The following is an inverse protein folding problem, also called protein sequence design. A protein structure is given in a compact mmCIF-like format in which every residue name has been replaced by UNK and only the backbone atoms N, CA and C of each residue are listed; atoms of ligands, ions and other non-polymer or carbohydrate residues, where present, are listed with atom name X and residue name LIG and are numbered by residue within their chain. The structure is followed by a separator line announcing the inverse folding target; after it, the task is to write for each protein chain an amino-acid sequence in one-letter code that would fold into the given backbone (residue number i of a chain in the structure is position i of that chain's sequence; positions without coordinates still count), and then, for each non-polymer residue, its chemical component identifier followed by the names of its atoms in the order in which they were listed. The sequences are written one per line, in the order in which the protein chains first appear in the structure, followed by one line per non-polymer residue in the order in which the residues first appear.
data_IF_683088586909
#
_entry.id   IF_683088586909
#
_cell.length_a   1.000
_cell.length_b   1.000
_cell.length_c   1.000
_cell.angle_alpha   90.00
_cell.angle_beta   90.00
_cell.angle_gamma   90.00
#
_symmetry.space_group_name_H-M   'P 1'
#
loop_
_entity.id
_entity.type
_entity.pdbx_description
1 polymer ?
#
# COMPACT_ATOMS: atom_id res chain seq x y z
N UNK A 1 6.15 20.52 -25.42
CA UNK A 1 5.25 19.52 -25.46
C UNK A 1 4.72 18.61 -24.06
N UNK A 2 3.23 18.99 -23.72
CA UNK A 2 2.65 18.36 -22.64
C UNK A 2 3.06 16.74 -23.12
N UNK A 3 3.08 15.33 -22.74
CA UNK A 3 3.03 14.37 -23.22
C UNK A 3 1.65 13.78 -22.91
N UNK A 4 0.55 14.38 -23.33
CA UNK A 4 -0.78 13.97 -23.63
C UNK A 4 -0.92 13.69 -24.69
N UNK A 5 0.05 13.72 -25.35
CA UNK A 5 -0.37 13.26 -27.04
C UNK A 5 -0.46 11.59 -27.01
N UNK A 6 -2.12 11.15 -27.79
CA UNK A 6 -2.15 9.72 -28.50
C UNK A 6 -2.12 8.73 -27.36
N UNK A 7 -2.04 9.19 -26.03
CA UNK A 7 -2.06 8.11 -24.76
C UNK A 7 -3.12 8.52 -24.19
N UNK A 8 -4.36 7.43 -24.29
CA UNK A 8 -5.82 7.13 -23.75
C UNK A 8 -5.65 6.48 -22.02
N UNK A 9 -5.91 7.66 -21.49
CA UNK A 9 -6.02 7.11 -20.15
C UNK A 9 -6.81 5.54 -19.74
N UNK A 10 -8.53 6.04 -20.63
CA UNK A 10 -9.70 5.26 -20.14
C UNK A 10 -9.36 3.86 -21.43
N UNK A 11 -8.71 3.66 -22.19
CA UNK A 11 -7.81 2.47 -22.72
C UNK A 11 -7.28 1.74 -21.50
N UNK A 12 -6.49 2.67 -21.46
CA UNK A 12 -5.52 1.72 -20.56
C UNK A 12 -6.15 0.99 -19.36
N UNK A 13 -6.88 1.66 -18.65
CA UNK A 13 -7.61 1.52 -16.99
C UNK A 13 -8.82 0.04 -17.91
N UNK A 14 -9.11 0.21 -18.88
CA UNK A 14 -9.80 -0.78 -19.72
C UNK A 14 -9.13 -2.29 -19.52
N UNK A 15 -7.79 -2.16 -20.38
CA UNK A 15 -7.42 -3.27 -20.72
C UNK A 15 -6.56 -3.95 -19.60
N UNK A 16 -6.35 -2.67 -18.42
CA UNK A 16 -5.81 -3.17 -16.94
C UNK A 16 -7.03 -3.88 -16.39
N UNK A 17 -8.42 -3.28 -16.47
CA UNK A 17 -9.55 -4.71 -15.83
C UNK A 17 -9.42 -5.86 -16.23
N UNK A 18 -9.32 -5.63 -17.88
CA UNK A 18 -10.13 -7.02 -18.66
C UNK A 18 -8.56 -7.70 -18.76
N UNK A 19 -7.22 -7.47 -18.81
CA UNK A 19 -6.26 -8.34 -19.13
C UNK A 19 -4.75 -7.41 -18.78
N UNK A 20 -5.17 -7.62 -17.19
CA UNK A 20 -3.74 -6.89 -16.28
C UNK A 20 -2.36 -7.06 -17.09
N UNK A 21 -2.17 -8.89 -16.98
CA UNK A 21 -0.96 -9.25 -16.89
C UNK A 21 -0.38 -8.81 -18.00
N UNK A 22 -0.91 -9.04 -19.52
CA UNK A 22 -0.61 -8.55 -20.54
C UNK A 22 -0.19 -7.13 -21.09
N UNK A 23 -1.42 -6.28 -20.24
CA UNK A 23 -1.45 -4.88 -20.42
C UNK A 23 0.46 -3.84 -19.81
N UNK A 24 0.70 -4.94 -18.52
CA UNK A 24 1.51 -4.36 -17.76
C UNK A 24 2.74 -5.38 -18.55
N UNK A 25 2.53 -6.70 -19.16
CA UNK A 25 3.47 -6.77 -20.02
C UNK A 25 4.22 -6.20 -21.35
N UNK A 26 3.14 -5.75 -21.69
CA UNK A 26 3.02 -4.71 -22.49
C UNK A 26 4.21 -3.86 -22.64
N UNK A 27 3.79 -3.11 -21.67
CA UNK A 27 4.53 -1.71 -21.17
C UNK A 27 5.92 -2.40 -20.73
N UNK A 28 6.08 -3.21 -20.27
CA UNK A 28 7.69 -3.75 -19.39
C UNK A 28 8.16 -3.44 -20.45
N UNK A 29 7.85 -4.40 -21.79
CA UNK A 29 8.80 -5.37 -22.85
C UNK A 29 9.31 -3.71 -23.79
N UNK A 30 8.34 -2.54 -23.59
CA UNK A 30 8.93 -1.13 -24.16
C UNK A 30 7.86 -0.89 -24.94
N UNK A 31 7.01 -1.59 -25.02
CA UNK A 31 4.95 -1.06 -25.78
C UNK A 31 4.50 -0.14 -25.16
N UNK A 32 5.08 0.70 -24.54
CA UNK A 32 4.82 2.17 -23.88
C UNK A 32 3.74 3.20 -24.31
N UNK A 33 3.81 3.29 -25.81
CA UNK A 33 3.43 4.09 -26.56
C UNK A 33 1.72 4.57 -26.49
N UNK A 34 1.54 3.13 -26.55
CA UNK A 34 -0.39 2.87 -26.32
C UNK A 34 -0.97 3.21 -24.62
N UNK A 35 0.01 3.24 -24.06
CA UNK A 35 -0.31 3.13 -22.61
C UNK A 35 -0.10 4.56 -21.52
N UNK A 36 -0.51 4.87 -20.42
CA UNK A 36 -0.68 5.83 -20.08
C UNK A 36 0.33 5.48 -18.61
N UNK A 37 1.45 6.32 -18.08
CA UNK A 37 2.43 6.45 -17.63
C UNK A 37 1.86 6.01 -16.34
N UNK A 38 2.15 5.05 -15.39
CA UNK A 38 1.58 4.20 -14.13
C UNK A 38 1.29 5.23 -13.06
N UNK A 39 2.61 5.74 -12.40
CA UNK A 39 2.48 6.55 -11.58
C UNK A 39 1.73 7.86 -11.62
N UNK A 40 1.50 8.21 -12.95
CA UNK A 40 0.71 9.75 -13.43
C UNK A 40 -1.21 9.08 -12.91
N UNK A 41 -1.21 7.68 -14.01
CA UNK A 41 -2.39 6.84 -13.55
C UNK A 41 -2.57 6.91 -12.07
N UNK A 42 -1.84 6.47 -11.41
CA UNK A 42 -2.52 5.94 -9.81
C UNK A 42 -2.92 7.65 -9.17
N UNK A 43 -1.86 8.84 -9.35
CA UNK A 43 -2.43 9.64 -8.93
C UNK A 43 -3.81 10.25 -9.93
N UNK A 44 -3.98 10.38 -10.90
CA UNK A 44 -5.52 10.78 -11.31
C UNK A 44 -6.91 9.87 -10.30
N UNK A 45 -5.98 8.22 -10.94
CA UNK A 45 -7.42 7.69 -10.51
C UNK A 45 -7.65 7.80 -8.60
N UNK A 46 -6.50 8.19 -8.00
CA UNK A 46 -6.64 8.35 -7.04
C UNK A 46 -7.37 9.32 -6.25
N UNK A 47 -7.49 10.77 -7.24
CA UNK A 47 -8.25 11.92 -7.13
C UNK A 47 -9.31 11.54 -6.82
N UNK A 48 -10.12 10.49 -8.58
CA UNK A 48 -11.43 10.26 -8.56
C UNK A 48 -11.78 9.17 -7.59
N UNK A 49 -10.95 8.48 -7.21
CA UNK A 49 -11.64 7.56 -5.39
C UNK A 49 -11.88 8.58 -4.85
N UNK A 50 -11.09 9.53 -4.35
CA UNK A 50 -10.96 10.34 -3.20
C UNK A 50 -12.46 11.45 -3.47
N UNK A 51 -12.86 11.99 -4.37
CA UNK A 51 -14.03 13.18 -4.71
C UNK A 51 -15.41 11.63 -4.53
N UNK A 52 -15.19 10.50 -5.49
CA UNK A 52 -16.09 9.53 -5.27
C UNK A 52 -16.41 9.33 -3.72
N UNK A 53 -15.61 9.19 -2.95
CA UNK A 53 -15.71 8.71 -1.66
C UNK A 53 -16.03 10.03 -0.84
N UNK A 54 -15.90 11.37 -0.99
CA UNK A 54 -16.06 12.18 -0.20
C UNK A 54 -17.94 12.56 -0.78
N UNK A 55 -18.08 11.97 -1.89
CA UNK A 55 -19.66 12.21 -2.31
C UNK A 55 -20.86 11.65 -1.56
N UNK A 56 -20.29 10.09 -1.81
CA UNK A 56 -20.65 8.82 -1.07
C UNK A 56 -20.81 8.59 0.45
N UNK A 57 -19.43 9.09 0.72
CA UNK A 57 -19.52 9.16 2.52
C UNK A 57 -18.47 9.97 3.31
N UNK A 58 -19.52 11.10 3.28
CA UNK A 58 -18.82 12.48 3.47
C UNK A 58 -18.16 11.76 5.08
N UNK A 59 -16.52 11.57 5.37
CA UNK A 59 -15.88 12.08 7.22
C UNK A 59 -15.99 10.26 7.73
N UNK A 60 -16.66 9.35 7.05
CA UNK A 60 -16.69 7.54 7.59
C UNK A 60 -15.03 7.42 8.07
N UNK A 61 -14.04 8.01 7.16
CA UNK A 61 -12.27 7.60 6.67
C UNK A 61 -11.96 8.40 7.99
N UNK A 62 -12.34 9.81 8.22
CA UNK A 62 -11.50 10.53 8.73
C UNK A 62 -12.26 10.35 10.34
N UNK A 63 -13.62 9.73 10.66
CA UNK A 63 -13.65 9.37 11.61
C UNK A 63 -13.12 8.05 12.66
N UNK A 64 -12.75 6.72 11.32
CA UNK A 64 -12.43 5.54 12.12
C UNK A 64 -10.99 5.63 12.08
N UNK A 65 -10.19 6.99 11.63
CA UNK A 65 -8.67 7.21 11.83
C UNK A 65 -8.93 8.09 13.15
N UNK A 66 -9.76 9.08 13.68
CA UNK A 66 -9.92 9.46 14.29
C UNK A 66 -9.89 8.60 15.69
N UNK A 67 -10.70 8.18 15.80
CA UNK A 67 -11.12 6.60 16.56
C UNK A 67 -9.97 5.67 17.12
N UNK A 68 -9.35 5.66 15.67
CA UNK A 68 -8.42 4.41 15.89
C UNK A 68 -6.97 5.24 16.65
N UNK A 69 -6.67 6.69 16.51
CA UNK A 69 -6.23 7.93 16.98
C UNK A 69 -6.23 8.14 18.29
N UNK A 70 -7.19 8.24 18.88
CA UNK A 70 -7.73 7.86 20.59
C UNK A 70 -7.45 6.55 20.92
N UNK A 71 -7.55 5.61 20.39
CA UNK A 71 -7.15 4.36 21.14
C UNK A 71 -5.93 4.58 21.39
N UNK A 72 -4.85 4.58 20.43
CA UNK A 72 -3.53 4.68 20.35
C UNK A 72 -3.51 6.05 22.00
N UNK A 73 -3.74 7.28 22.05
CA UNK A 73 -3.70 8.22 22.87
C UNK A 73 -4.08 7.02 24.33
N UNK A 74 -5.11 6.83 24.50
CA UNK A 74 -5.60 5.76 25.18
C UNK A 74 -4.16 5.01 26.21
N UNK A 75 -3.95 4.11 24.96
CA UNK A 75 -2.66 3.38 25.03
C UNK A 75 -1.37 3.94 25.18
N UNK A 76 -1.23 5.35 25.00
CA UNK A 76 0.33 5.93 25.48
C UNK A 76 0.07 6.26 26.83
N UNK A 77 1.19 5.32 28.11
CA UNK A 77 1.37 5.82 29.01
C UNK A 77 1.65 6.78 29.21
N UNK A 78 0.60 7.76 30.47
CA UNK A 78 1.25 8.68 31.26
C UNK A 78 2.04 8.56 32.06
N UNK A 79 2.97 9.02 31.70
CA UNK A 79 4.31 8.73 32.46
C UNK A 79 4.07 9.64 33.82
N UNK A 80 3.31 9.17 34.92
CA UNK A 80 3.10 8.91 35.82
C UNK A 80 4.72 8.93 36.35
N UNK A 81 5.46 9.92 36.58
CA UNK A 81 6.74 9.52 37.15
C UNK A 81 7.12 8.74 38.75
N UNK A 82 6.89 7.50 38.62
CA UNK A 82 7.39 6.56 39.78
C UNK A 82 8.49 6.95 40.23
N UNK A 83 8.66 7.05 41.44
CA UNK A 83 10.00 7.15 42.45
C UNK A 83 9.90 5.93 41.88
N UNK A 84 11.58 5.73 41.63
CA UNK A 84 12.46 4.26 41.54
C UNK A 84 12.57 3.49 40.46
N UNK A 85 12.33 4.02 39.23
CA UNK A 85 12.54 3.74 37.94
C UNK A 85 13.84 3.92 37.37
N UNK A 86 15.07 2.48 37.44
CA UNK A 86 16.13 3.14 36.60
C UNK A 86 16.30 4.16 35.32
N UNK A 87 17.46 4.54 35.50
CA UNK A 87 17.92 5.64 34.40
C UNK A 87 17.31 4.66 33.03
N UNK A 88 17.82 3.43 32.29
CA UNK A 88 18.01 2.94 31.41
C UNK A 88 16.35 2.44 30.81
N UNK A 89 15.41 2.51 32.02
CA UNK A 89 14.09 2.67 31.90
C UNK A 89 13.24 3.85 31.68
N UNK A 90 14.14 4.92 32.11
CA UNK A 90 13.33 6.11 31.68
C UNK A 90 13.47 6.58 30.11
N UNK A 91 14.89 6.36 29.67
CA UNK A 91 15.08 6.17 28.36
C UNK A 91 14.26 5.27 27.43
N UNK A 92 13.81 4.25 27.84
CA UNK A 92 13.36 3.71 26.83
C UNK A 92 12.07 4.17 26.64
N UNK A 93 11.18 4.56 27.82
CA UNK A 93 9.60 4.84 27.79
C UNK A 93 9.78 6.65 27.37
N UNK A 94 10.80 7.21 27.41
CA UNK A 94 10.65 8.31 26.36
C UNK A 94 10.76 7.88 24.75
N UNK A 95 12.00 7.53 24.46
CA UNK A 95 11.95 6.52 23.12
C UNK A 95 10.43 5.95 22.55
N UNK A 96 10.27 5.49 23.44
CA UNK A 96 8.74 4.76 23.16
C UNK A 96 7.75 5.59 22.35
N UNK A 97 7.67 7.11 23.48
CA UNK A 97 6.77 8.25 23.29
C UNK A 97 6.93 9.02 22.10
N UNK A 98 8.40 9.27 21.75
CA UNK A 98 8.66 9.64 20.95
C UNK A 98 8.51 9.07 19.58
N UNK A 99 8.37 7.90 19.34
CA UNK A 99 7.84 6.66 18.22
C UNK A 99 6.65 6.76 18.20
N UNK A 100 5.56 6.79 19.29
CA UNK A 100 4.33 6.61 19.06
C UNK A 100 3.85 8.36 18.84
N UNK A 101 4.40 8.90 18.86
CA UNK A 101 3.85 10.33 18.85
C UNK A 101 4.12 10.96 17.36
N UNK A 102 5.75 10.54 16.81
CA UNK A 102 6.05 10.42 15.83
C UNK A 102 5.14 10.16 14.46
N UNK A 103 4.79 8.58 14.77
CA UNK A 103 4.13 7.18 14.06
C UNK A 103 2.97 8.10 13.47
N UNK A 104 2.29 8.93 15.28
CA UNK A 104 1.03 9.55 14.59
C UNK A 104 1.04 10.27 13.83
N UNK A 105 1.87 11.02 13.95
CA UNK A 105 1.94 12.43 12.73
C UNK A 105 2.25 11.70 11.59
N UNK A 106 3.12 10.57 11.13
CA UNK A 106 3.43 10.32 9.81
C UNK A 106 2.06 9.34 9.30
N UNK A 107 1.64 8.84 10.34
CA UNK A 107 0.01 8.23 9.79
C UNK A 107 -0.81 9.08 9.38
N UNK A 108 -0.98 10.43 10.05
CA UNK A 108 -1.85 11.73 9.84
C UNK A 108 -1.35 12.09 8.50
N UNK A 109 -0.17 12.61 8.12
CA UNK A 109 0.62 12.43 6.65
C UNK A 109 -0.16 11.38 5.51
N UNK A 110 0.40 10.68 6.15
CA UNK A 110 -0.22 9.23 4.92
C UNK A 110 -1.80 9.47 4.51
N UNK A 111 -2.69 9.55 5.46
CA UNK A 111 -4.12 9.83 5.49
C UNK A 111 -4.43 11.05 4.61
N UNK A 112 -4.07 12.09 4.40
CA UNK A 112 -3.77 13.23 3.97
C UNK A 112 -3.29 13.23 2.30
N UNK A 113 -2.32 12.02 2.33
CA UNK A 113 -1.71 11.57 0.92
C UNK A 113 -1.83 10.10 0.43
N UNK A 114 -3.21 9.77 0.79
CA UNK A 114 -3.31 8.91 -0.24
C UNK A 114 -2.34 7.94 -0.99
N UNK A 115 -2.00 9.18 -2.43
CA UNK A 115 -1.66 8.76 -3.11
C UNK A 115 0.05 7.77 -2.81
N UNK A 116 0.24 9.18 -1.85
CA UNK A 116 1.70 8.77 -1.64
C UNK A 116 2.07 7.50 -0.51
N UNK A 117 1.33 6.84 0.15
CA UNK A 117 0.29 5.95 0.95
C UNK A 117 0.81 4.76 -0.20
N UNK A 118 -0.28 5.04 -0.86
CA UNK A 118 0.21 3.58 -2.19
C UNK A 118 1.24 3.53 -2.85
N UNK A 119 2.04 4.62 -3.05
CA UNK A 119 3.08 4.76 -3.71
C UNK A 119 4.18 3.93 -2.80
N UNK A 120 4.39 4.31 -1.37
CA UNK A 120 5.37 3.28 -0.30
C UNK A 120 5.26 1.81 -0.26
N UNK A 121 3.71 1.75 0.24
CA UNK A 121 3.18 0.33 0.26
C UNK A 121 3.35 -0.47 -1.01
N UNK A 122 2.93 -0.12 -1.89
CA UNK A 122 3.20 -0.73 -3.26
C UNK A 122 4.90 -0.99 -3.77
N UNK A 123 5.68 -0.31 -3.22
CA UNK A 123 7.35 0.00 -3.31
C UNK A 123 7.97 -1.38 -2.66
N UNK A 124 7.34 -1.53 -2.02
CA UNK A 124 7.56 -2.71 -0.44
C UNK A 124 6.96 -3.96 -1.45
N UNK A 125 5.91 -3.80 -2.27
CA UNK A 125 5.64 -4.85 -2.80
C UNK A 125 6.43 -5.44 -3.82
N UNK A 126 6.82 -4.17 -4.23
CA UNK A 126 8.00 -4.17 -5.77
C UNK A 126 8.88 -5.35 -5.40
N UNK A 127 9.85 -4.98 -3.97
CA UNK A 127 11.10 -5.46 -3.58
C UNK A 127 10.54 -7.20 -3.00
N UNK A 128 9.43 -7.44 -2.95
CA UNK A 128 9.24 -9.47 -2.12
C UNK A 128 8.72 -9.56 -3.51
N UNK A 129 7.92 -8.75 -4.77
CA UNK A 129 7.96 -9.17 -6.07
C UNK A 129 8.89 -10.03 -6.64
N UNK A 130 10.14 -8.62 -6.76
CA UNK A 130 11.67 -9.50 -7.07
C UNK A 130 12.32 -10.45 -6.67
N UNK A 131 12.08 -10.36 -5.46
CA UNK A 131 12.52 -11.77 -4.72
C UNK A 131 11.33 -13.38 -4.43
N UNK A 132 10.53 -13.02 -4.73
CA UNK A 132 9.17 -14.23 -4.75
C UNK A 132 9.09 -14.81 -5.99
N UNK A 133 8.98 -13.85 -7.48
CA UNK A 133 8.85 -14.37 -8.59
C UNK A 133 9.82 -14.28 -9.71
N UNK A 134 11.67 -13.96 -9.24
CA UNK A 134 12.23 -14.23 -9.46
C UNK A 134 12.56 -15.26 -10.53
N UNK A 135 11.95 -16.45 -10.58
CA UNK A 135 11.88 -17.73 -11.50
C UNK A 135 10.56 -17.64 -12.15
N UNK A 136 10.22 -16.42 -12.54
CA UNK A 136 8.71 -16.35 -13.51
C UNK A 136 8.92 -17.25 -14.89
N UNK A 137 8.00 -18.24 -15.18
CA UNK A 137 8.31 -18.29 -16.28
C UNK A 137 8.02 -17.63 -17.38
N UNK A 138 7.18 -16.91 -17.39
CA UNK A 138 7.12 -15.87 -18.30
C UNK A 138 7.92 -14.64 -18.45
N UNK A 139 8.71 -14.09 -17.21
CA UNK A 139 9.33 -12.99 -17.23
C UNK A 139 10.26 -13.22 -15.96
N UNK A 140 11.55 -14.24 -16.32
CA UNK A 140 12.27 -14.30 -15.46
C UNK A 140 13.07 -13.37 -15.22
N UNK A 141 13.57 -13.01 -13.96
CA UNK A 141 14.73 -12.08 -13.53
C UNK A 141 14.29 -10.67 -13.48
N UNK A 142 13.07 -10.32 -13.12
CA UNK A 142 12.59 -9.10 -13.70
C UNK A 142 13.51 -8.03 -12.46
N UNK A 143 13.89 -6.74 -12.81
CA UNK A 143 14.52 -5.71 -12.26
C UNK A 143 13.75 -5.20 -11.40
N UNK A 144 13.59 -4.64 -10.46
CA UNK A 144 13.22 -3.96 -9.34
C UNK A 144 12.20 -2.46 -9.61
N UNK A 145 12.78 -1.90 -10.77
CA UNK A 145 12.18 -0.94 -11.46
C UNK A 145 10.58 -1.25 -12.11
N UNK A 146 10.99 -2.78 -13.26
CA UNK A 146 9.42 -3.01 -13.36
C UNK A 146 9.07 -3.90 -12.40
N UNK A 147 9.25 -4.33 -11.46
CA UNK A 147 8.37 -5.04 -10.21
C UNK A 147 7.75 -3.70 -9.59
N UNK A 148 8.41 -3.10 -9.28
CA UNK A 148 7.89 -1.37 -8.90
C UNK A 148 6.48 -0.73 -9.88
N UNK A 149 7.07 -0.36 -11.28
CA UNK A 149 5.94 -0.56 -12.28
C UNK A 149 4.70 -1.44 -12.48
N UNK A 150 5.20 -2.91 -12.22
CA UNK A 150 4.00 -3.80 -12.17
C UNK A 150 3.07 -3.61 -11.09
N UNK A 151 3.61 -3.43 -10.11
CA UNK A 151 3.17 -2.89 -8.47
C UNK A 151 2.12 -1.89 -8.66
N UNK A 152 2.80 -0.41 -9.49
CA UNK A 152 1.60 1.11 -8.98
C UNK A 152 0.51 0.35 -10.47
N UNK A 153 0.89 -0.73 -11.64
CA UNK A 153 -0.14 -1.07 -12.47
C UNK A 153 -1.53 -1.68 -11.17
N UNK A 154 -1.20 -2.65 -10.95
CA UNK A 154 -1.51 -3.58 -9.59
C UNK A 154 -2.81 -2.43 -8.75
N UNK A 155 -1.96 -1.80 -8.17
CA UNK A 155 -2.56 -0.52 -7.40
C UNK A 155 -2.86 0.03 -7.64
N UNK A 156 -3.42 0.33 -8.57
CA UNK A 156 -4.36 0.94 -9.64
C UNK A 156 -5.81 0.56 -9.68
N UNK A 157 -5.06 -1.02 -10.25
CA UNK A 157 -6.65 -1.64 -10.54
C UNK A 157 -7.25 -2.09 -9.43
N UNK A 158 -6.70 -2.46 -8.26
CA UNK A 158 -7.06 -2.40 -6.85
C UNK A 158 -8.10 -1.21 -6.54
N UNK A 159 -7.49 -0.03 -7.02
CA UNK A 159 -8.20 1.07 -6.36
C UNK A 159 -9.25 1.15 -7.33
N UNK A 160 -9.76 0.83 -8.92
CA UNK A 160 -10.54 1.26 -9.35
C UNK A 160 -11.60 0.35 -8.87
N UNK A 161 -11.49 -0.62 -8.61
CA UNK A 161 -11.84 -1.90 -8.35
C UNK A 161 -12.81 -1.14 -6.98
N UNK A 162 -12.00 -1.09 -5.98
CA UNK A 162 -12.22 -0.16 -4.89
C UNK A 162 -13.08 0.85 -4.66
N UNK A 163 -12.69 1.89 -5.60
CA UNK A 163 -13.85 2.64 -6.19
C UNK A 163 -15.89 2.26 -6.84
N UNK A 164 -15.55 0.81 -7.64
CA UNK A 164 -16.68 0.65 -7.52
C UNK A 164 -17.36 -0.47 -6.01
N UNK A 165 -16.96 -0.96 -5.32
CA UNK A 165 -16.96 -1.44 -4.29
C UNK A 165 -17.57 -0.17 -3.52
N UNK A 166 -16.87 1.18 -3.02
CA UNK A 166 -17.44 1.76 -2.57
C UNK A 166 -19.03 2.88 -3.21
N UNK A 167 -18.88 2.57 -4.52
CA UNK A 167 -20.55 3.00 -4.91
C UNK A 167 -21.23 2.14 -5.11
N UNK A 168 -21.10 0.58 -4.89
CA UNK A 168 -22.22 -0.04 -4.53
C UNK A 168 -22.78 -0.62 -3.16
N UNK A 169 -21.56 -0.19 -1.71
CA UNK A 169 -21.81 -0.67 -0.47
C UNK A 169 -22.30 1.02 -0.17
N UNK A 170 -22.08 1.86 -0.41
CA UNK A 170 -22.51 3.14 -0.01
C UNK A 170 -21.18 3.57 1.22
N UNK A 171 -20.25 2.91 1.05
CA UNK A 171 -18.94 2.56 1.76
C UNK A 171 -19.23 2.74 3.03
N UNK A 172 -20.28 1.77 3.27
CA UNK A 172 -20.51 1.16 5.17
C UNK A 172 -19.63 -0.04 5.16
N UNK A 173 -18.95 -0.48 4.19
CA UNK A 173 -18.78 -1.68 4.45
C UNK A 173 -16.91 -1.73 4.34
N UNK A 174 -16.07 -2.76 4.83
CA UNK A 174 -14.67 -2.87 4.56
C UNK A 174 -13.73 -1.38 5.10
N UNK A 175 -14.30 -0.33 5.45
CA UNK A 175 -13.62 0.47 5.83
C UNK A 175 -12.49 0.25 6.85
N UNK A 176 -11.71 -0.49 7.56
CA UNK A 176 -10.60 -1.08 7.95
C UNK A 176 -9.66 -1.74 6.87
N UNK A 177 -9.89 -1.71 5.57
CA UNK A 177 -8.97 -2.42 4.50
C UNK A 177 -8.62 -1.15 3.87
N UNK A 178 -7.11 -1.06 3.46
CA UNK A 178 -6.81 -0.34 2.46
C UNK A 178 -7.38 0.08 1.41
N UNK A 179 -7.89 -0.95 0.65
CA UNK A 179 -8.71 -0.80 -0.69
C UNK A 179 -10.11 -1.56 0.14
N UNK A 180 -11.00 -0.30 -0.02
CA UNK A 180 -12.36 -0.94 0.47
C UNK A 180 -13.25 -2.15 -0.28
N UNK A 181 -12.89 -2.93 -0.32
CA UNK A 181 -13.36 -4.69 -0.75
C UNK A 181 -13.06 -5.37 0.33
N UNK A 182 -13.96 -6.67 0.28
CA UNK A 182 -13.73 -7.71 0.32
C UNK A 182 -12.21 -8.36 0.48
N UNK A 183 -11.64 -9.46 1.54
CA UNK A 183 -10.22 -9.79 1.25
C UNK A 183 -10.75 -10.63 0.13
N UNK A 184 -11.30 -11.44 0.43
CA UNK A 184 -11.66 -12.67 -0.81
C UNK A 184 -11.47 -11.85 -2.43
N UNK A 185 -11.68 -10.86 -3.06
CA UNK A 185 -12.01 -10.33 -3.71
C UNK A 185 -10.76 -9.71 -4.19
N UNK A 186 -9.69 -8.90 -3.20
CA UNK A 186 -8.60 -8.48 -2.92
C UNK A 186 -7.67 -9.49 -3.43
N UNK A 187 -7.69 -10.61 -2.81
CA UNK A 187 -7.09 -11.96 -3.32
C UNK A 187 -7.44 -12.45 -4.54
N UNK A 188 -8.66 -12.33 -5.48
CA UNK A 188 -9.02 -12.64 -6.58
C UNK A 188 -8.21 -12.39 -7.67
N UNK A 189 -8.47 -10.53 -7.47
CA UNK A 189 -7.67 -9.77 -8.30
C UNK A 189 -5.83 -9.86 -8.62
N UNK A 190 -5.10 -10.07 -7.51
CA UNK A 190 -3.82 -10.76 -6.93
C UNK A 190 -3.68 -11.62 -7.78
N UNK A 191 -4.35 -12.79 -7.57
CA UNK A 191 -4.60 -14.01 -8.41
C UNK A 191 -4.75 -13.50 -9.75
N UNK A 192 -5.55 -12.86 -10.19
CA UNK A 192 -5.57 -12.95 -11.61
C UNK A 192 -4.55 -12.19 -12.37
N UNK A 193 -4.05 -11.00 -11.93
CA UNK A 193 -2.92 -10.22 -11.88
C UNK A 193 -1.39 -11.49 -12.25
N UNK A 194 -1.06 -11.97 -10.89
CA UNK A 194 0.00 -12.55 -11.22
C UNK A 194 -0.31 -13.81 -11.97
N UNK A 195 -1.27 -14.53 -11.57
CA UNK A 195 -1.44 -15.51 -12.78
C UNK A 195 -1.18 -15.07 -14.61
N UNK A 196 -1.55 -14.52 -14.63
CA UNK A 196 -1.26 -13.45 -16.17
C UNK A 196 -0.37 -12.87 -16.72
N UNK A 197 0.55 -12.61 -15.12
CA UNK A 197 1.98 -11.79 -15.65
C UNK A 197 3.11 -12.28 -15.23
N UNK A 198 3.56 -13.53 -14.67
CA UNK A 198 4.14 -14.57 -14.56
C UNK A 198 3.91 -15.97 -14.66
N UNK A 199 2.59 -15.96 -15.53
CA UNK A 199 2.95 -17.56 -16.20
C UNK A 199 2.52 -18.81 -15.45
N UNK A 200 2.95 -18.84 -14.17
CA UNK A 200 2.91 -19.99 -13.11
C UNK A 200 1.31 -20.32 -13.44
N UNK A 201 1.50 -22.02 -12.74
CA UNK A 201 -0.10 -22.79 -12.57
C UNK A 201 -1.18 -22.45 -10.95
N UNK A 202 -2.29 -22.23 -11.54
CA UNK A 202 -3.02 -21.37 -10.74
C UNK A 202 -3.02 -21.49 -8.78
N UNK A 203 -3.13 -23.11 -8.59
CA UNK A 203 -2.29 -23.06 -6.74
C UNK A 203 -1.01 -22.66 -6.55
N UNK A 204 0.09 -22.99 -7.68
CA UNK A 204 1.06 -21.90 -7.41
C UNK A 204 1.42 -20.80 -7.39
N UNK A 205 0.30 -20.28 -8.63
CA UNK A 205 0.18 -18.58 -8.16
C UNK A 205 -0.03 -18.46 -6.74
N UNK A 206 -1.32 -18.89 -6.50
CA UNK A 206 -1.56 -19.28 -5.14
C UNK A 206 -1.09 -18.90 -4.18
N UNK A 207 -0.10 -20.14 -3.83
CA UNK A 207 0.68 -19.81 -2.82
C UNK A 207 1.91 -18.92 -3.03
N UNK A 208 2.49 -18.23 -3.96
CA UNK A 208 3.49 -16.96 -3.80
C UNK A 208 2.29 -15.95 -3.65
N UNK A 209 0.88 -15.68 -4.44
CA UNK A 209 0.08 -14.44 -3.61
C UNK A 209 0.04 -14.34 -1.84
N UNK A 210 0.07 -15.73 -1.47
CA UNK A 210 -0.15 -15.97 -0.08
C UNK A 210 1.73 -15.05 0.47
N UNK A 211 2.42 -15.88 0.06
CA UNK A 211 3.78 -15.41 0.34
C UNK A 211 4.14 -14.23 0.34
N UNK A 212 3.73 -13.26 -0.66
CA UNK A 212 3.63 -11.99 -0.54
C UNK A 212 2.99 -11.48 0.04
N UNK A 213 1.73 -11.84 0.41
CA UNK A 213 1.11 -11.15 1.58
C UNK A 213 1.62 -11.10 2.59
N UNK A 214 2.38 -12.37 3.27
CA UNK A 214 2.62 -12.73 4.37
C UNK A 214 4.20 -11.64 4.40
N UNK A 215 4.72 -11.97 3.43
CA UNK A 215 6.11 -10.93 3.32
C UNK A 215 5.82 -10.05 3.29
N UNK A 216 5.12 -9.28 2.75
CA UNK A 216 4.47 -7.73 2.91
C UNK A 216 4.20 -8.03 4.56
N UNK A 217 3.73 -8.36 5.13
CA UNK A 217 3.50 -8.11 6.53
C UNK A 217 4.65 -8.04 7.10
N UNK A 218 4.98 -9.22 7.34
CA UNK A 218 6.15 -9.51 8.58
C UNK A 218 7.10 -8.02 7.89
N UNK A 219 7.42 -7.85 6.60
CA UNK A 219 8.48 -6.76 6.41
C UNK A 219 7.95 -5.46 7.07
N UNK A 220 6.81 -4.94 6.97
CA UNK A 220 5.92 -4.01 7.98
C UNK A 220 6.47 -3.93 9.39
N UNK A 221 6.25 -5.19 9.70
CA UNK A 221 6.18 -5.30 11.59
C UNK A 221 7.91 -5.27 11.40
N UNK A 222 8.99 -5.61 10.86
CA UNK A 222 9.93 -5.36 10.83
C UNK A 222 10.54 -3.92 10.62
N UNK A 223 10.20 -3.14 9.81
CA UNK A 223 10.19 -1.89 9.69
C UNK A 223 9.86 -0.84 10.87
N UNK A 224 8.70 -1.28 11.03
CA UNK A 224 8.24 -0.76 12.32
C UNK A 224 9.01 -1.10 13.64
N UNK A 225 9.31 -2.57 14.18
CA UNK A 225 10.22 -2.32 15.47
C UNK A 225 11.77 -2.10 15.13
N UNK A 226 12.26 -1.88 13.83
CA UNK A 226 13.24 -0.87 13.59
C UNK A 226 13.43 0.00 14.20
N UNK A 227 12.52 1.12 13.86
CA UNK A 227 12.22 2.29 13.68
C UNK A 227 11.71 2.34 15.02
N UNK A 228 11.22 2.08 15.99
CA UNK A 228 11.03 2.04 17.31
C UNK A 228 12.25 1.31 18.63
N UNK A 229 12.88 0.96 17.73
CA UNK A 229 14.66 0.67 18.44
C UNK A 229 15.49 1.83 18.22
N UNK A 230 15.54 2.29 16.85
CA UNK A 230 16.28 3.51 16.36
C UNK A 230 15.92 4.70 17.24
N UNK A 231 14.18 4.87 17.73
CA UNK A 231 13.54 5.90 18.21
C UNK A 231 14.44 5.77 19.81
N UNK A 232 14.42 4.79 20.40
CA UNK A 232 14.78 4.31 21.32
C UNK A 232 16.58 4.72 21.98
N UNK A 233 17.36 4.43 20.66
CA UNK A 233 18.70 4.28 20.84
C UNK A 233 19.11 5.69 20.45
N UNK A 234 18.00 6.96 19.79
CA UNK A 234 18.48 8.21 19.20
C UNK A 234 18.20 8.57 21.15
N UNK A 235 16.83 8.62 21.69
CA UNK A 235 16.85 9.17 23.18
C UNK A 235 18.34 8.74 23.90
N UNK A 236 18.31 7.61 23.99
CA UNK A 236 19.68 7.36 24.59
C UNK A 236 20.82 7.92 24.65
N UNK A 237 21.05 8.70 22.88
CA UNK A 237 22.49 9.07 22.38
C UNK A 237 22.47 10.31 22.76
N UNK A 238 20.96 11.06 22.88
CA UNK A 238 21.14 12.72 23.27
C UNK A 238 20.77 12.66 24.18
N UNK A 239 20.39 12.09 25.63
CA UNK A 239 20.64 12.13 26.97
C UNK A 239 21.94 11.93 27.38
#
# INVERSE_FOLDING_TARGET
MWGLGNRSLPRTLWHLIYRPGYMIGDYLEGRQTPYFPPIKMLFLVTTAYILVQHFLTPGVIEQTYADALEQLNEKTVDISGGEGAYEGKQYMLQGMNLFINTFKETTTFFQHNQAVELIFSHSLFALLAMRVFRRSPLRPNMNITECFFSQVFIATQLLMISTVCVAATGGSMWIDNIYIMPTWLLLLVLLYDYKQLYGFSLLRTAWYTVKMLVGWFACLVLLLIGWMALSVAWTAIMN
#
